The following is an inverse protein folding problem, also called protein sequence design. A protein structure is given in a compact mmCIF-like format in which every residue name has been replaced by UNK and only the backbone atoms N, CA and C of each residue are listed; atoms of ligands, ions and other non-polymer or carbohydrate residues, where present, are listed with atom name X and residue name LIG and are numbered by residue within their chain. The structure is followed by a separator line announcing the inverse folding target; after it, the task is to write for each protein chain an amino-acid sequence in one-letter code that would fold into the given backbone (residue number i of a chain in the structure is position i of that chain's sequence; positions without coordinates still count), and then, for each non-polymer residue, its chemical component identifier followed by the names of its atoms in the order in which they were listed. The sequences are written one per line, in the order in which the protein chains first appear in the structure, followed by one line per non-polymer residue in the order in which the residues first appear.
data_IF_781723016924
#
_entry.id   IF_781723016924
#
_cell.length_a   1.000
_cell.length_b   1.000
_cell.length_c   1.000
_cell.angle_alpha   90.00
_cell.angle_beta   90.00
_cell.angle_gamma   90.00
#
_symmetry.space_group_name_H-M   'P 1'
#
loop_
_entity.id
_entity.type
_entity.pdbx_description
1 polymer ?
#
# COMPACT_ATOMS: atom_id res chain seq x y z
N UNK A 1 17.89 -4.70 25.01
CA UNK A 1 16.67 -3.84 24.38
C UNK A 1 17.61 -2.53 23.44
N UNK A 2 16.77 -2.25 22.93
CA UNK A 2 16.85 -0.76 21.86
C UNK A 2 16.83 0.34 22.80
N UNK A 3 17.45 1.48 22.58
CA UNK A 3 17.44 2.41 22.92
C UNK A 3 17.35 3.07 24.76
N UNK A 4 18.54 1.69 25.12
CA UNK A 4 19.01 1.78 26.03
C UNK A 4 20.46 3.31 26.19
N UNK A 5 20.11 3.73 27.16
CA UNK A 5 21.99 4.52 27.65
C UNK A 5 22.73 3.72 28.48
N UNK A 6 24.10 3.50 28.48
CA UNK A 6 24.60 2.84 29.32
C UNK A 6 25.75 4.07 29.43
N UNK A 7 26.20 3.96 30.59
CA UNK A 7 27.37 4.24 31.23
C UNK A 7 28.01 3.59 31.96
N UNK A 8 29.41 3.77 31.76
CA UNK A 8 30.80 3.09 32.20
C UNK A 8 31.34 4.30 32.88
N UNK A 9 31.69 3.70 34.13
CA UNK A 9 32.17 4.59 34.96
C UNK A 9 33.73 3.86 35.60
N UNK A 10 34.99 4.33 35.76
CA UNK A 10 35.73 3.69 36.21
C UNK A 10 36.21 3.98 37.62
N UNK A 11 36.30 3.37 38.86
CA UNK A 11 36.13 3.81 39.80
C UNK A 11 36.96 4.64 40.59
N UNK A 12 37.55 5.28 41.23
CA UNK A 12 38.95 5.80 41.93
C UNK A 12 39.32 5.04 42.55
N UNK A 13 40.75 5.04 42.12
CA UNK A 13 41.39 3.48 43.22
C UNK A 13 41.69 2.70 42.36
N UNK A 14 41.29 2.58 41.14
CA UNK A 14 42.24 1.21 40.19
C UNK A 14 43.10 1.99 39.62
N UNK A 15 44.49 0.76 40.17
CA UNK A 15 46.00 0.76 40.12
C UNK A 15 46.46 -0.07 38.90
N UNK A 16 47.32 0.44 37.87
CA UNK A 16 47.90 -1.13 37.36
C UNK A 16 48.65 -1.43 38.34
N UNK A 17 49.17 -3.24 38.00
CA UNK A 17 50.72 -3.65 38.62
C UNK A 17 51.18 -3.33 38.86
N UNK A 18 51.45 -2.00 37.99
CA UNK A 18 53.16 -1.38 38.69
C UNK A 18 52.68 0.19 39.16
N UNK A 19 51.43 -0.02 40.05
CA UNK A 19 51.13 1.18 40.91
C UNK A 19 50.72 2.73 40.02
N UNK A 20 50.59 2.60 38.64
CA UNK A 20 50.19 3.76 38.44
C UNK A 20 48.36 4.01 38.17
N UNK A 21 48.20 5.06 38.84
CA UNK A 21 46.33 5.27 38.97
C UNK A 21 45.75 5.02 37.84
N UNK A 22 44.76 4.81 36.90
CA UNK A 22 44.43 5.09 36.27
C UNK A 22 43.05 5.84 36.70
N UNK A 23 42.89 7.32 35.64
CA UNK A 23 42.60 8.30 36.04
C UNK A 23 40.95 7.97 35.95
N UNK A 24 39.77 8.43 36.81
CA UNK A 24 38.88 8.70 36.92
C UNK A 24 38.26 9.17 35.24
N UNK A 25 37.67 7.92 34.38
CA UNK A 25 37.09 8.38 33.17
C UNK A 25 35.58 7.28 33.28
N UNK A 26 34.94 8.75 32.31
CA UNK A 26 33.28 7.76 32.15
C UNK A 26 32.97 7.66 30.76
N UNK A 27 32.77 6.69 30.13
CA UNK A 27 31.92 7.04 29.03
C UNK A 27 30.53 6.73 28.73
N UNK A 28 29.90 7.03 27.76
CA UNK A 28 28.65 6.83 27.69
C UNK A 28 28.35 6.31 26.51
N UNK A 29 27.22 5.40 26.41
CA UNK A 29 27.31 4.92 24.89
C UNK A 29 25.62 4.34 24.69
N UNK A 30 24.64 4.54 23.62
CA UNK A 30 23.39 3.97 23.62
C UNK A 30 23.30 2.09 22.79
N UNK A 31 21.96 1.89 22.81
CA UNK A 31 22.25 0.45 22.01
C UNK A 31 21.06 1.01 20.89
N UNK A 32 21.28 2.40 20.30
CA UNK A 32 20.39 3.22 19.29
C UNK A 32 19.00 3.03 19.43
N UNK A 33 18.40 4.04 18.64
CA UNK A 33 17.06 4.16 18.41
C UNK A 33 16.69 3.11 17.80
N UNK A 34 15.04 3.32 17.94
CA UNK A 34 14.30 2.32 17.02
C UNK A 34 14.48 2.44 15.61
N UNK A 35 14.49 1.39 14.75
CA UNK A 35 14.30 0.96 13.63
C UNK A 35 13.40 -0.08 13.26
N UNK A 36 12.81 0.09 11.99
CA UNK A 36 11.97 -1.04 11.24
C UNK A 36 12.56 -2.17 11.07
N UNK A 37 11.41 -3.35 11.53
CA UNK A 37 11.99 -4.32 11.55
C UNK A 37 10.79 -5.26 10.36
N UNK A 38 9.66 -4.78 10.28
CA UNK A 38 8.69 -5.09 9.25
C UNK A 38 8.19 -3.88 8.62
N UNK A 39 7.77 -3.56 7.67
CA UNK A 39 6.57 -2.60 6.52
C UNK A 39 5.73 -3.40 6.07
N UNK A 40 4.56 -2.56 6.02
CA UNK A 40 3.76 -3.23 5.02
C UNK A 40 2.94 -1.89 4.11
N UNK A 41 2.79 -1.87 3.22
CA UNK A 41 2.67 -3.31 2.12
C UNK A 41 4.46 -3.49 2.20
N UNK A 42 4.96 -4.36 1.80
CA UNK A 42 6.26 -4.53 1.44
C UNK A 42 7.31 -3.63 0.36
N UNK A 43 8.61 -3.34 0.21
CA UNK A 43 9.16 -2.82 -0.65
C UNK A 43 8.91 -3.06 -2.15
N UNK A 44 9.02 -2.48 -2.96
CA UNK A 44 8.44 -2.90 -4.49
C UNK A 44 7.18 -3.21 -4.51
N UNK A 45 6.47 -3.19 -3.86
CA UNK A 45 4.94 -3.20 -4.16
C UNK A 45 4.53 -2.57 -4.59
N UNK A 46 3.68 -2.69 -5.24
CA UNK A 46 2.69 -1.25 -6.09
C UNK A 46 1.70 -0.87 -5.22
N UNK A 47 1.27 0.29 -4.71
CA UNK A 47 0.87 0.69 -3.84
C UNK A 47 -0.34 1.73 -4.29
N UNK A 48 -1.68 2.30 -3.50
CA UNK A 48 -2.39 2.77 -3.67
C UNK A 48 -2.30 4.29 -3.76
N UNK A 49 -3.12 5.23 -4.61
CA UNK A 49 -2.56 6.63 -4.58
C UNK A 49 -3.20 7.21 -2.73
N UNK A 50 -3.52 6.41 -1.93
CA UNK A 50 -4.08 6.56 -0.48
C UNK A 50 -3.88 5.21 0.33
N UNK A 51 -1.91 5.20 -0.16
CA UNK A 51 -1.66 4.14 0.95
C UNK A 51 -1.47 4.59 2.09
N UNK A 52 -2.17 3.34 2.96
CA UNK A 52 -1.45 3.32 4.40
C UNK A 52 -0.40 2.48 4.57
N UNK A 53 0.40 2.60 5.62
CA UNK A 53 2.03 2.01 5.71
C UNK A 53 1.77 1.57 7.25
N UNK A 54 1.71 0.37 7.81
CA UNK A 54 2.11 -0.65 9.02
C UNK A 54 3.66 -0.69 8.74
N UNK A 55 4.26 -0.03 10.08
CA UNK A 55 5.51 -0.54 10.90
C UNK A 55 5.43 -0.80 11.94
N UNK A 56 6.36 -2.06 12.24
CA UNK A 56 6.72 -2.82 13.31
C UNK A 56 8.22 -2.14 13.69
N UNK A 57 8.56 -1.51 14.77
CA UNK A 57 9.95 -1.32 15.14
C UNK A 57 10.47 -2.53 16.02
N UNK A 58 11.42 -1.98 16.61
CA UNK A 58 12.42 -3.37 17.00
C UNK A 58 12.19 -2.59 18.42
N UNK A 59 11.72 -1.64 18.80
CA UNK A 59 11.82 -0.90 20.16
C UNK A 59 10.62 0.18 19.87
N UNK A 60 10.16 0.80 20.97
CA UNK A 60 9.57 2.20 21.41
C UNK A 60 9.48 3.06 20.79
N UNK A 61 8.95 4.12 19.68
CA UNK A 61 8.69 5.06 19.25
C UNK A 61 7.98 5.74 19.82
N UNK A 62 8.32 7.46 20.57
CA UNK A 62 7.57 8.35 20.24
C UNK A 62 6.58 8.91 18.82
N UNK A 63 5.20 8.70 19.77
CA UNK A 63 4.47 9.92 18.02
C UNK A 63 5.40 10.73 17.16
N UNK A 64 5.40 11.69 18.25
CA UNK A 64 6.24 12.85 18.08
C UNK A 64 7.29 12.80 17.23
N UNK A 65 8.13 12.23 17.39
CA UNK A 65 9.17 11.68 16.88
C UNK A 65 9.15 11.29 15.55
N UNK A 66 8.31 10.34 15.24
CA UNK A 66 7.63 9.63 14.14
C UNK A 66 7.46 10.71 12.92
N UNK A 67 6.37 11.36 13.55
CA UNK A 67 6.00 12.04 12.88
C UNK A 67 6.96 13.74 12.13
N UNK A 68 7.34 14.17 13.14
CA UNK A 68 8.80 14.70 12.58
C UNK A 68 9.88 14.19 11.68
N UNK A 69 10.39 13.40 11.54
CA UNK A 69 11.56 12.56 11.06
C UNK A 69 10.86 11.43 9.86
N UNK A 70 9.19 10.77 9.83
CA UNK A 70 9.01 10.47 8.90
C UNK A 70 8.87 11.27 7.34
N UNK A 71 8.66 10.86 6.31
CA UNK A 71 8.09 11.85 5.43
C UNK A 71 7.96 10.66 4.01
N UNK A 72 7.75 11.07 3.02
CA UNK A 72 7.17 10.79 1.52
C UNK A 72 8.06 11.77 0.14
N UNK A 73 9.11 11.18 -0.26
CA UNK A 73 9.64 11.46 -1.37
C UNK A 73 8.39 11.22 -2.52
N UNK A 74 8.21 11.59 -3.08
CA UNK A 74 7.69 11.56 -4.53
C UNK A 74 8.38 12.02 -5.84
N UNK A 75 8.20 11.44 -6.97
CA UNK A 75 8.70 11.47 -7.88
C UNK A 75 8.54 12.80 -8.73
N UNK A 76 8.69 13.55 -9.02
CA UNK A 76 8.16 15.35 -9.40
C UNK A 76 7.90 16.29 -8.37
N UNK A 77 7.55 15.59 -6.88
CA UNK A 77 7.37 17.02 -6.59
C UNK A 77 9.21 17.15 -5.40
N UNK A 78 9.78 18.36 -5.41
CA UNK A 78 10.96 18.55 -5.06
C UNK A 78 11.25 19.05 -3.75
N UNK A 79 10.01 18.55 -3.29
CA UNK A 79 9.90 18.51 -1.38
C UNK A 79 9.32 17.27 -1.06
N UNK A 80 9.86 16.88 0.56
CA UNK A 80 8.97 16.17 0.94
C UNK A 80 7.99 16.39 1.94
N UNK A 81 7.05 15.29 1.44
CA UNK A 81 5.86 15.28 2.01
C UNK A 81 5.70 14.91 2.96
N UNK A 82 4.98 15.57 4.14
CA UNK A 82 4.93 15.02 5.51
C UNK A 82 4.09 13.48 5.72
N UNK A 83 4.32 12.90 6.59
CA UNK A 83 3.47 11.96 7.17
C UNK A 83 2.40 12.01 8.28
N UNK A 84 1.33 11.75 8.11
CA UNK A 84 0.17 11.87 9.02
C UNK A 84 0.30 10.62 9.55
N UNK A 85 0.22 10.79 10.84
CA UNK A 85 -0.42 8.96 11.55
C UNK A 85 -1.66 8.68 11.47
N UNK A 86 -2.11 7.65 11.69
CA UNK A 86 -3.28 7.02 11.69
C UNK A 86 -3.59 6.54 13.01
N UNK A 87 -4.43 6.78 13.62
CA UNK A 87 -4.74 6.51 14.98
C UNK A 87 -6.54 6.12 15.00
N UNK A 88 -6.89 5.74 16.20
CA UNK A 88 -8.32 5.05 16.74
C UNK A 88 -8.99 3.85 15.37
N UNK A 89 -9.92 4.05 15.06
CA UNK A 89 -10.61 2.67 14.94
C UNK A 89 -9.76 1.94 13.19
N UNK A 90 -9.60 3.04 12.48
CA UNK A 90 -8.53 2.81 11.38
C UNK A 90 -7.00 2.62 11.39
N UNK A 91 -6.47 2.74 12.96
CA UNK A 91 -5.79 1.79 12.79
C UNK A 91 -5.60 0.85 13.56
N UNK A 92 -6.86 0.57 14.55
CA UNK A 92 -7.10 -0.84 14.77
C UNK A 92 -7.57 -1.99 13.26
N UNK A 93 -8.00 -1.64 12.69
CA UNK A 93 -8.64 -1.99 10.82
C UNK A 93 -7.24 -2.56 10.48
N UNK A 94 -6.26 -1.27 10.45
CA UNK A 94 -5.25 -1.76 9.62
C UNK A 94 -4.14 -2.79 10.70
N UNK A 95 -3.80 -2.87 11.88
CA UNK A 95 -2.81 -3.57 12.57
C UNK A 95 -4.04 -5.28 12.44
N UNK A 96 -5.21 -5.30 12.87
CA UNK A 96 -5.89 -6.69 12.65
C UNK A 96 -5.82 -7.37 11.33
N UNK A 97 -5.95 -6.41 9.98
CA UNK A 97 -5.58 -6.89 8.72
C UNK A 97 -4.28 -6.89 8.38
N UNK A 98 -3.25 -6.90 9.17
CA UNK A 98 -1.61 -7.32 9.13
C UNK A 98 -1.41 -8.29 10.06
N UNK A 99 -2.68 -8.89 10.95
CA UNK A 99 -2.49 -9.68 12.21
C UNK A 99 -1.53 -9.81 13.24
N UNK A 100 -1.08 -8.01 13.35
CA UNK A 100 -0.42 -7.63 14.37
C UNK A 100 -1.53 -6.93 15.67
N UNK A 101 -2.84 -6.92 15.68
CA UNK A 101 -3.54 -6.27 16.53
C UNK A 101 -2.83 -6.96 18.30
N UNK A 102 -2.61 -8.05 18.36
CA UNK A 102 -2.20 -8.64 19.70
C UNK A 102 -0.55 -8.14 19.87
N UNK A 103 -0.22 -8.11 19.44
CA UNK A 103 0.99 -7.61 19.43
C UNK A 103 1.42 -5.85 19.62
N UNK A 104 0.62 -5.19 19.03
CA UNK A 104 0.51 -3.54 19.09
C UNK A 104 -0.51 -3.59 20.43
N UNK A 105 -1.26 -4.24 20.61
CA UNK A 105 -1.54 -3.96 21.98
C UNK A 105 -1.24 -4.07 23.05
N UNK A 106 0.23 -5.18 23.37
CA UNK A 106 0.75 -5.15 24.28
C UNK A 106 1.83 -4.31 23.99
N UNK A 107 2.61 -3.99 22.86
CA UNK A 107 3.39 -2.46 22.56
C UNK A 107 3.12 -2.44 22.01
N UNK A 108 2.06 -1.04 22.09
CA UNK A 108 1.49 -0.19 21.39
C UNK A 108 2.27 1.07 20.58
N UNK A 109 3.41 1.41 20.99
CA UNK A 109 4.78 2.43 20.73
C UNK A 109 5.60 1.68 19.87
N UNK A 110 5.50 0.30 19.53
CA UNK A 110 6.74 -0.28 18.75
C UNK A 110 5.56 -0.34 17.08
N UNK A 111 4.39 0.14 17.03
CA UNK A 111 3.61 -0.41 15.67
C UNK A 111 3.12 0.91 15.35
N UNK A 112 3.52 1.33 14.37
CA UNK A 112 3.27 2.80 13.95
C UNK A 112 1.93 2.43 12.42
N UNK A 113 1.62 3.38 12.57
CA UNK A 113 0.25 3.61 10.90
C UNK A 113 0.21 5.03 10.81
N UNK A 114 0.87 4.62 9.57
CA UNK A 114 1.15 5.99 9.12
C UNK A 114 0.26 6.64 7.35
N UNK A 115 0.10 7.57 6.86
CA UNK A 115 0.24 7.80 5.62
C UNK A 115 0.83 9.02 4.81
N UNK A 116 1.06 8.75 3.11
CA UNK A 116 1.50 10.31 2.81
C UNK A 116 0.74 11.29 3.66
N UNK A 117 1.08 12.79 3.42
CA UNK A 117 0.11 13.74 3.63
C UNK A 117 -0.73 14.15 2.16
N UNK A 118 -0.71 13.61 1.72
CA UNK A 118 -1.16 14.07 0.25
C UNK A 118 -1.60 12.85 -0.60
N UNK A 119 -2.64 12.84 -1.21
CA UNK A 119 -2.97 11.83 -2.29
C UNK A 119 -1.84 11.66 -3.55
N UNK A 120 -1.33 10.57 -4.04
CA UNK A 120 -0.19 10.11 -4.76
C UNK A 120 -0.75 9.70 -5.77
N UNK A 121 0.34 10.80 -6.84
CA UNK A 121 -0.18 10.44 -8.48
C UNK A 121 -0.36 8.91 -9.08
N UNK A 122 -0.97 8.61 -9.65
CA UNK A 122 -1.08 7.29 -10.71
C UNK A 122 0.78 7.06 -11.42
N UNK A 123 0.83 5.79 -11.12
CA UNK A 123 2.05 5.65 -11.49
C UNK A 123 3.76 6.03 -10.96
N UNK A 124 3.81 7.17 -9.86
CA UNK A 124 4.51 7.76 -9.43
C UNK A 124 5.25 6.93 -8.35
N UNK A 125 6.68 7.30 -8.56
CA UNK A 125 7.21 6.11 -7.79
C UNK A 125 7.76 7.15 -6.16
N UNK A 126 7.64 6.54 -5.30
CA UNK A 126 7.33 6.82 -3.77
C UNK A 126 8.32 6.39 -2.93
N UNK A 127 8.82 6.63 -2.47
CA UNK A 127 9.83 6.53 -1.33
C UNK A 127 9.56 7.04 0.13
N UNK A 128 9.00 6.31 1.05
CA UNK A 128 8.93 6.01 2.30
C UNK A 128 10.04 6.71 2.91
N UNK A 129 10.22 7.80 3.68
CA UNK A 129 11.63 8.31 3.96
C UNK A 129 11.68 7.72 6.32
N UNK A 130 12.17 6.79 6.54
CA UNK A 130 12.04 6.80 7.62
C UNK A 130 13.58 7.29 8.31
N UNK A 131 13.54 8.90 8.43
CA UNK A 131 14.86 9.26 8.86
C UNK A 131 15.51 9.45 9.93
N UNK A 132 16.47 10.14 10.55
CA UNK A 132 17.25 10.26 11.98
C UNK A 132 16.68 11.00 12.52
N UNK A 133 16.68 10.67 13.64
CA UNK A 133 15.78 11.63 14.97
C UNK A 133 14.62 10.66 15.61
N UNK A 134 14.07 9.82 14.87
CA UNK A 134 13.23 8.98 15.97
C UNK A 134 13.49 8.71 16.79
N UNK A 135 12.85 8.72 17.88
CA UNK A 135 13.29 8.45 19.35
C UNK A 135 12.58 7.62 20.25
N UNK A 136 13.04 6.67 21.53
CA UNK A 136 12.29 6.27 22.12
C UNK A 136 12.06 7.35 23.43
N UNK A 137 10.90 6.60 23.97
CA UNK A 137 10.19 7.82 25.34
C UNK A 137 11.68 8.30 26.10
N UNK A 138 12.65 7.11 26.17
CA UNK A 138 14.19 7.42 26.73
C UNK A 138 14.82 8.31 25.99
N UNK A 139 14.45 9.00 25.24
CA UNK A 139 15.38 10.26 23.93
C UNK A 139 15.95 9.42 23.29
N UNK A 140 16.31 8.32 23.25
CA UNK A 140 17.34 7.39 22.27
C UNK A 140 16.87 7.61 21.17
N UNK A 141 17.62 8.04 20.07
CA UNK A 141 17.01 8.91 18.93
C UNK A 141 18.05 7.67 17.83
N UNK A 142 17.61 7.38 16.68
CA UNK A 142 18.36 6.01 15.90
C UNK A 142 18.97 7.15 14.46
N UNK A 143 19.94 7.07 13.94
CA UNK A 143 21.07 7.88 13.70
C UNK A 143 21.15 7.36 12.49
N UNK A 144 20.33 6.56 11.37
CA UNK A 144 20.52 6.21 10.16
C UNK A 144 19.24 6.39 9.36
N UNK A 145 19.23 6.93 8.59
CA UNK A 145 18.11 7.34 7.67
C UNK A 145 17.52 5.98 6.98
N UNK A 146 16.68 4.95 6.66
CA UNK A 146 16.74 4.30 5.53
C UNK A 146 15.30 4.72 4.53
N UNK A 147 15.20 4.35 3.31
CA UNK A 147 14.19 4.53 2.68
C UNK A 147 13.80 3.50 1.57
N UNK A 148 12.72 3.37 1.95
CA UNK A 148 11.58 2.05 0.99
C UNK A 148 10.81 2.63 -0.49
N UNK A 149 11.20 2.06 -1.27
CA UNK A 149 10.73 2.18 -2.64
C UNK A 149 9.37 1.83 -3.08
N UNK A 150 8.27 2.53 -3.44
CA UNK A 150 6.78 1.90 -3.76
C UNK A 150 7.14 2.56 -5.21
N UNK A 151 5.91 1.87 -5.71
CA UNK A 151 5.02 2.41 -7.39
C UNK A 151 3.79 3.01 -7.27
N UNK A 152 3.45 3.64 -7.38
CA UNK A 152 1.69 3.77 -7.52
C UNK A 152 1.39 2.92 -8.56
N UNK A 153 0.11 2.23 -8.45
CA UNK A 153 -0.43 1.70 -8.78
C UNK A 153 -0.93 2.55 -10.36
N UNK A 154 -1.33 1.89 -11.57
CA UNK A 154 -1.50 2.65 -12.73
C UNK A 154 -3.19 3.16 -12.10
N UNK A 155 -3.93 4.03 -13.19
CA UNK A 155 -5.29 3.95 -12.76
C UNK A 155 -5.92 2.96 -12.85
N UNK A 156 -7.10 2.68 -12.60
CA UNK A 156 -8.11 1.84 -12.67
C UNK A 156 -8.72 1.70 -14.56
N UNK A 157 -8.24 0.94 -15.42
CA UNK A 157 -9.14 0.81 -16.56
C UNK A 157 -9.29 -0.45 -16.89
N UNK A 158 -10.00 -0.52 -18.11
CA UNK A 158 -10.86 -1.61 -18.38
C UNK A 158 -10.17 -1.52 -20.02
N UNK A 159 -9.91 -3.00 -20.39
CA UNK A 159 -9.68 -2.98 -22.29
C UNK A 159 -10.91 -4.26 -22.48
N UNK A 160 -11.40 -4.16 -23.83
CA UNK A 160 -12.26 -4.67 -24.45
C UNK A 160 -11.47 -5.15 -25.37
N UNK A 161 -12.08 -6.60 -25.84
CA UNK A 161 -11.29 -7.29 -26.84
C UNK A 161 -12.49 -8.31 -27.63
N UNK A 162 -12.06 -8.85 -28.86
CA UNK A 162 -13.19 -9.22 -29.75
C UNK A 162 -12.15 -9.84 -30.56
N UNK A 163 -12.29 -11.13 -31.35
CA UNK A 163 -11.73 -11.69 -32.48
C UNK A 163 -12.47 -10.89 -33.65
N UNK A 164 -11.23 -10.58 -34.70
CA UNK A 164 -11.70 -9.99 -35.75
C UNK A 164 -10.85 -10.33 -37.07
N UNK A 165 -11.26 -10.20 -38.35
CA UNK A 165 -10.91 -10.77 -38.97
C UNK A 165 -9.65 -9.81 -39.62
N UNK A 166 -9.59 -9.08 -39.62
CA UNK A 166 -8.31 -8.21 -39.31
C UNK A 166 -8.45 -6.74 -38.49
N UNK A 167 -7.18 -5.65 -39.00
CA UNK A 167 -7.46 -4.79 -37.32
C UNK A 167 -8.85 -3.62 -37.46
N UNK A 168 -9.36 -3.50 -39.23
CA UNK A 168 -10.47 -2.68 -39.21
C UNK A 168 -11.42 -3.47 -39.05
N UNK A 169 -11.67 -4.23 -39.07
CA UNK A 169 -12.93 -5.29 -39.08
C UNK A 169 -14.18 -5.17 -37.52
N UNK A 170 -14.76 -5.31 -37.52
CA UNK A 170 -15.92 -5.14 -36.92
C UNK A 170 -15.62 -6.57 -36.37
N UNK A 171 -16.07 -6.92 -34.42
CA UNK A 171 -15.98 -8.33 -33.98
C UNK A 171 -16.77 -8.79 -34.37
N UNK A 172 -16.39 -10.19 -34.62
CA UNK A 172 -17.00 -11.65 -35.03
C UNK A 172 -18.52 -11.82 -34.01
N UNK A 173 -19.63 -11.82 -34.65
CA UNK A 173 -20.76 -11.91 -33.97
C UNK A 173 -20.82 -13.73 -33.22
N UNK A 174 -20.30 -14.64 -33.92
CA UNK A 174 -20.29 -16.17 -33.69
C UNK A 174 -18.77 -15.94 -32.41
N UNK A 175 -17.96 -15.06 -32.01
CA UNK A 175 -17.07 -15.46 -31.61
C UNK A 175 -17.25 -14.52 -30.15
N UNK A 176 -16.58 -15.00 -28.66
CA UNK A 176 -16.92 -14.28 -27.23
C UNK A 176 -15.98 -12.86 -27.51
N UNK A 177 -16.57 -12.07 -27.02
CA UNK A 177 -16.35 -10.82 -26.61
C UNK A 177 -15.53 -10.82 -24.85
N UNK A 178 -14.41 -9.94 -24.84
CA UNK A 178 -13.78 -9.77 -23.27
C UNK A 178 -13.84 -8.33 -23.14
N UNK A 179 -14.25 -8.09 -21.55
CA UNK A 179 -13.54 -7.10 -20.99
C UNK A 179 -12.62 -7.63 -19.90
N UNK A 180 -11.46 -6.92 -19.97
CA UNK A 180 -10.60 -7.24 -18.64
C UNK A 180 -10.13 -6.19 -17.95
N UNK A 181 -10.03 -6.22 -16.93
CA UNK A 181 -10.00 -4.93 -15.32
C UNK A 181 -8.38 -5.16 -15.13
N UNK A 182 -7.82 -4.32 -15.31
CA UNK A 182 -6.27 -4.05 -14.76
C UNK A 182 -6.19 -4.05 -13.21
N UNK A 183 -7.29 -4.12 -12.28
CA UNK A 183 -7.57 -4.22 -11.10
C UNK A 183 -8.51 -5.35 -10.78
N UNK A 184 -8.69 -6.29 -9.56
CA UNK A 184 -10.07 -6.82 -9.15
C UNK A 184 -11.20 -6.40 -8.77
N UNK A 185 -12.28 -6.63 -9.47
CA UNK A 185 -13.66 -5.75 -9.48
C UNK A 185 -14.91 -6.74 -8.42
N UNK A 186 -15.35 -6.59 -7.62
CA UNK A 186 -16.42 -7.04 -7.02
C UNK A 186 -17.42 -7.76 -8.03
N UNK A 187 -17.26 -9.13 -7.63
CA UNK A 187 -18.46 -10.27 -8.81
C UNK A 187 -19.40 -9.21 -9.27
N UNK A 188 -20.41 -8.90 -8.03
CA UNK A 188 -21.68 -8.38 -7.83
C UNK A 188 -21.64 -6.95 -8.96
N UNK A 189 -21.05 -5.81 -9.12
CA UNK A 189 -20.81 -4.90 -10.17
C UNK A 189 -20.20 -5.44 -11.14
N UNK A 190 -19.32 -6.58 -11.60
CA UNK A 190 -19.26 -6.80 -12.56
C UNK A 190 -20.14 -7.79 -13.36
N UNK A 191 -20.67 -8.59 -12.92
CA UNK A 191 -22.13 -8.57 -13.16
C UNK A 191 -23.12 -7.81 -13.92
N UNK A 192 -23.37 -6.59 -13.09
CA UNK A 192 -24.31 -5.82 -13.36
C UNK A 192 -23.89 -5.09 -14.66
N UNK A 193 -23.07 -5.48 -15.63
CA UNK A 193 -22.10 -4.90 -16.91
C UNK A 193 -23.39 -5.48 -18.15
N UNK A 194 -23.64 -4.62 -18.96
CA UNK A 194 -24.27 -5.04 -20.35
C UNK A 194 -23.94 -4.85 -21.08
N UNK A 195 -23.94 -5.44 -22.80
CA UNK A 195 -23.50 -5.27 -23.84
C UNK A 195 -24.86 -4.85 -24.46
N UNK A 196 -25.13 -4.25 -24.51
CA UNK A 196 -26.47 -2.83 -25.22
C UNK A 196 -26.29 -2.89 -26.65
N UNK A 197 -27.56 -3.33 -27.15
CA UNK A 197 -27.51 -3.26 -28.73
C UNK A 197 -28.78 -3.74 -29.16
N UNK A 198 -29.83 -4.18 -29.83
CA UNK A 198 -30.86 -4.56 -30.26
C UNK A 198 -31.10 -5.23 -29.12
N UNK A 199 -30.52 -6.35 -28.84
CA UNK A 199 -30.95 -7.39 -27.73
C UNK A 199 -29.98 -6.90 -26.58
N UNK A 200 -30.12 -7.18 -25.13
CA UNK A 200 -29.12 -6.86 -24.17
C UNK A 200 -28.44 -8.19 -23.35
N UNK A 201 -27.33 -8.13 -23.92
CA UNK A 201 -26.27 -9.05 -23.41
C UNK A 201 -25.46 -9.20 -22.24
N UNK A 202 -26.05 -10.54 -20.95
CA UNK A 202 -25.25 -10.00 -19.77
C UNK A 202 -24.23 -10.81 -20.30
N UNK A 203 -22.91 -10.82 -19.41
CA UNK A 203 -21.74 -11.59 -18.82
C UNK A 203 -21.85 -12.98 -18.50
N UNK A 204 -20.81 -13.62 -19.01
CA UNK A 204 -20.55 -14.55 -18.40
C UNK A 204 -19.14 -14.22 -17.37
N UNK A 205 -18.86 -14.76 -16.16
CA UNK A 205 -17.52 -14.85 -15.12
C UNK A 205 -17.36 -16.28 -15.71
N UNK A 206 -15.99 -15.80 -15.91
CA UNK A 206 -14.94 -17.09 -15.53
C UNK A 206 -14.62 -17.51 -13.64
N UNK A 207 -14.96 -18.80 -13.91
CA UNK A 207 -14.90 -18.87 -12.58
C UNK A 207 -16.02 -19.90 -12.21
N UNK A 208 -15.85 -20.69 -10.99
CA UNK A 208 -16.55 -21.67 -10.54
C UNK A 208 -17.68 -21.17 -10.08
N UNK A 209 -18.79 -20.94 -10.30
CA UNK A 209 -20.64 -20.85 -9.71
C UNK A 209 -20.21 -20.86 -8.23
N UNK A 210 -19.79 -20.69 -7.14
CA UNK A 210 -19.50 -20.69 -5.84
C UNK A 210 -20.34 -18.83 -5.90
N UNK A 211 -21.44 -19.25 -4.82
CA UNK A 211 -22.29 -18.54 -4.90
C UNK A 211 -22.28 -17.28 -3.69
N UNK A 212 -20.63 -17.25 -3.89
CA UNK A 212 -19.79 -15.94 -2.91
C UNK A 212 -19.22 -14.46 -3.55
N UNK A 213 -20.90 -13.93 -3.63
CA UNK A 213 -20.99 -12.59 -3.49
C UNK A 213 -19.90 -11.63 -3.47
N UNK A 214 -19.39 -11.97 -2.32
CA UNK A 214 -17.90 -11.28 -2.14
C UNK A 214 -16.87 -11.79 -3.62
N UNK A 215 -16.73 -12.16 -4.15
CA UNK A 215 -15.80 -12.64 -4.91
C UNK A 215 -15.01 -11.61 -5.68
N UNK A 216 -13.96 -11.42 -6.03
CA UNK A 216 -13.25 -10.57 -7.34
C UNK A 216 -12.90 -11.02 -8.09
N UNK A 217 -13.70 -10.20 -9.52
CA UNK A 217 -12.86 -11.12 -10.88
C UNK A 217 -11.97 -9.86 -11.74
N UNK A 218 -11.08 -10.40 -12.33
CA UNK A 218 -10.19 -9.10 -12.89
C UNK A 218 -10.88 -9.27 -14.41
N UNK A 219 -11.96 -9.72 -15.00
CA UNK A 219 -12.21 -9.96 -16.32
C UNK A 219 -13.75 -10.41 -16.44
N UNK A 220 -14.40 -9.82 -17.60
CA UNK A 220 -15.84 -10.72 -18.08
C UNK A 220 -16.16 -11.23 -19.37
N UNK A 221 -16.73 -12.12 -19.82
CA UNK A 221 -17.13 -12.50 -21.06
C UNK A 221 -18.55 -12.30 -21.31
N UNK A 222 -18.92 -12.07 -22.45
CA UNK A 222 -19.88 -11.94 -23.34
C UNK A 222 -19.63 -13.15 -24.38
N UNK A 223 -21.19 -14.34 -24.07
CA UNK A 223 -21.34 -15.33 -25.37
C UNK A 223 -22.15 -14.68 -26.35
N UNK A 224 -21.65 -15.57 -27.40
CA UNK A 224 -22.17 -15.51 -28.75
C UNK A 224 -23.61 -16.55 -28.87
N UNK A 225 -24.64 -16.05 -29.36
CA UNK A 225 -24.65 -15.76 -31.15
C UNK A 225 -24.72 -13.91 -30.71
N UNK A 226 -24.02 -12.84 -31.36
CA UNK A 226 -24.74 -11.56 -31.26
C UNK A 226 -25.04 -11.19 -32.68
N UNK A 227 -25.87 -10.33 -32.58
CA UNK A 227 -26.61 -10.05 -33.84
C UNK A 227 -25.82 -8.89 -35.07
N UNK A 228 -25.95 -9.50 -36.61
CA UNK A 228 -25.13 -9.39 -37.50
C UNK A 228 -25.35 -7.72 -37.29
N UNK A 229 -24.27 -7.07 -38.00
CA UNK A 229 -24.36 -5.84 -38.34
C UNK A 229 -24.44 -4.45 -37.13
N UNK A 230 -24.68 -5.47 -35.89
CA UNK A 230 -25.37 -4.74 -34.76
C UNK A 230 -24.09 -3.75 -34.03
N UNK A 231 -24.50 -2.44 -33.43
CA UNK A 231 -23.68 -2.18 -32.92
C UNK A 231 -23.92 -2.23 -31.26
N UNK A 232 -23.11 -1.91 -30.86
CA UNK A 232 -23.22 -2.53 -29.11
C UNK A 232 -22.68 -1.60 -28.11
N UNK A 233 -23.19 -0.99 -27.24
CA UNK A 233 -22.92 -0.26 -26.18
C UNK A 233 -22.57 -0.35 -24.71
N UNK A 234 -21.27 -0.71 -24.22
CA UNK A 234 -21.32 -1.24 -23.38
C UNK A 234 -22.02 -0.45 -21.81
N UNK A 235 -22.57 -0.66 -21.28
CA UNK A 235 -22.97 0.11 -19.78
C UNK A 235 -22.47 -0.89 -18.60
N UNK A 236 -22.24 0.21 -18.44
CA UNK A 236 -21.51 0.21 -16.82
C UNK A 236 -22.69 0.56 -15.24
N UNK A 237 -22.58 -0.52 -14.55
CA UNK A 237 -23.51 0.01 -13.23
C UNK A 237 -23.16 1.41 -12.35
N UNK A 238 -23.96 2.05 -12.09
CA UNK A 238 -23.50 3.57 -11.42
C UNK A 238 -22.66 2.94 -10.34
N UNK A 239 -21.76 3.66 -10.10
CA UNK A 239 -20.14 4.06 -9.18
C UNK A 239 -19.60 2.43 -9.72
N UNK A 240 -18.80 2.07 -10.87
CA UNK A 240 -18.18 1.43 -11.24
C UNK A 240 -17.13 1.49 -10.60
N UNK A 241 -16.48 0.75 -9.46
CA UNK A 241 -14.89 1.19 -8.91
C UNK A 241 -14.64 -0.82 -9.06
N UNK A 242 -13.21 -0.48 -8.61
CA UNK A 242 -12.25 -2.00 -8.07
C UNK A 242 -12.23 -2.23 -6.95
N UNK A 243 -11.96 -2.96 -6.35
CA UNK A 243 -12.01 -3.09 -4.18
C UNK A 243 -11.20 -2.70 -4.13
N UNK A 244 -10.16 -1.51 -4.30
CA UNK A 244 -10.06 -0.82 -3.66
C UNK A 244 -11.04 0.78 -3.60
N UNK A 245 -12.06 0.64 -4.28
CA UNK A 245 -12.73 1.49 -4.68
C UNK A 245 -12.29 3.31 -5.33
N UNK A 246 -11.42 2.73 -6.63
CA UNK A 246 -11.12 3.85 -7.60
C UNK A 246 -12.27 3.42 -8.57
N UNK A 247 -12.72 4.45 -9.46
CA UNK A 247 -13.20 4.70 -10.30
C UNK A 247 -12.76 4.22 -11.71
N UNK A 248 -13.00 4.24 -12.47
CA UNK A 248 -12.99 3.63 -13.72
C UNK A 248 -12.43 5.01 -14.43
N UNK A 249 -11.60 4.71 -15.22
CA UNK A 249 -10.63 5.86 -16.01
C UNK A 249 -11.29 6.19 -17.08
N UNK A 250 -11.48 5.46 -17.95
CA UNK A 250 -11.34 5.18 -19.21
C UNK A 250 -12.89 4.52 -19.55
N UNK A 251 -13.66 4.84 -18.34
CA UNK A 251 -15.38 4.43 -18.89
C UNK A 251 -15.98 4.84 -20.55
N UNK A 252 -15.71 6.19 -20.59
CA UNK A 252 -15.89 6.90 -21.66
C UNK A 252 -15.37 6.37 -23.39
N UNK A 253 -14.28 5.45 -22.88
CA UNK A 253 -13.06 4.95 -24.61
C UNK A 253 -14.28 3.51 -24.67
N UNK A 254 -15.33 3.45 -24.11
CA UNK A 254 -15.97 2.40 -24.81
C UNK A 254 -17.38 3.11 -25.33
N UNK A 255 -17.23 1.78 -26.75
CA UNK A 255 -18.49 2.23 -27.58
C UNK A 255 -19.95 1.86 -27.07
#
# INVERSE_FOLDING_TARGET
PPGVRCAVQVRSGFESPKGAALAARGWAFSTGGPFVQALRPGTYQRIDEEQFFALQLNGPATPASVQANLGCAVEGLGERVPVRLIDGDARAALLKAQGWDKAAAAEPLRFVTLACNRRLAPTAKVQLIYGKGVATPGGVANSTERRYNFQVREPFAASFSCERENAQAACLPIRPMALSFNAPVARKLAEGIRLKGKDSVKPVLDGDSSADSDALVNGITFKPPFAEKAAYTLELPRDFKDASGRALRNADSFP
#
